data_IF_050275061329
#
_entry.id   IF_050275061329
#
_cell.length_a   1.000
_cell.length_b   1.000
_cell.length_c   1.000
_cell.angle_alpha   90.00
_cell.angle_beta   90.00
_cell.angle_gamma   90.00
#
_symmetry.space_group_name_H-M   'P 1'
#
loop_
_entity.id
_entity.type
_entity.pdbx_description
1 polymer ?
#
# COMPACT_ATOMS: atom_id res chain seq x y z
N UNK A 1 -15.51 -25.91 41.84
CA UNK A 1 -14.59 -25.06 40.71
C UNK A 1 -15.76 -24.86 40.11
N UNK A 2 -15.75 -23.42 39.56
CA UNK A 2 -16.78 -23.28 38.57
C UNK A 2 -16.00 -22.55 37.25
N UNK A 3 -15.91 -23.45 36.44
CA UNK A 3 -14.92 -22.93 35.25
C UNK A 3 -16.24 -21.88 34.61
N UNK A 4 -15.42 -20.26 34.76
CA UNK A 4 -16.10 -19.23 33.83
C UNK A 4 -15.95 -19.99 32.17
N UNK A 5 -16.93 -19.50 31.58
CA UNK A 5 -16.97 -19.26 30.08
C UNK A 5 -16.43 -18.46 29.61
N UNK A 6 -15.65 -19.15 28.36
CA UNK A 6 -14.24 -17.97 28.18
C UNK A 6 -15.22 -17.01 27.34
N UNK A 7 -15.15 -15.98 26.88
CA UNK A 7 -15.80 -14.85 26.40
C UNK A 7 -15.16 -15.51 24.62
N UNK A 8 -16.17 -15.65 24.06
CA UNK A 8 -16.19 -15.29 22.68
C UNK A 8 -15.14 -14.24 21.66
N UNK A 9 -14.16 -14.00 21.71
CA UNK A 9 -13.58 -12.96 20.81
C UNK A 9 -14.30 -12.42 19.68
N UNK A 10 -14.31 -11.08 19.51
CA UNK A 10 -14.73 -9.95 19.04
C UNK A 10 -15.37 -10.60 17.46
N UNK A 11 -16.43 -10.82 17.28
CA UNK A 11 -16.71 -10.43 15.63
C UNK A 11 -16.26 -10.30 14.70
N UNK A 12 -15.15 -10.78 14.07
CA UNK A 12 -14.55 -10.51 12.49
C UNK A 12 -15.51 -9.84 12.09
N UNK A 13 -16.08 -8.39 11.88
CA UNK A 13 -16.69 -8.17 10.99
C UNK A 13 -16.40 -8.34 9.36
N UNK A 14 -16.60 -8.93 8.42
CA UNK A 14 -16.55 -9.08 7.18
C UNK A 14 -16.23 -8.14 6.35
N UNK A 15 -15.59 -7.82 5.53
CA UNK A 15 -14.70 -6.71 4.95
C UNK A 15 -15.67 -6.66 3.25
N UNK A 16 -16.26 -5.61 3.26
CA UNK A 16 -16.99 -5.65 1.67
C UNK A 16 -16.25 -4.57 0.80
N UNK A 17 -16.44 -4.88 -0.64
CA UNK A 17 -15.45 -4.79 -1.59
C UNK A 17 -15.72 -2.74 -1.92
N UNK A 18 -17.49 -2.61 -1.22
CA UNK A 18 -17.49 -1.08 -1.14
C UNK A 18 -16.56 -0.11 -0.28
N UNK A 19 -16.16 -1.21 0.92
CA UNK A 19 -15.43 -0.20 1.79
C UNK A 19 -13.81 -0.29 1.34
N UNK A 20 -13.85 -0.95 0.30
CA UNK A 20 -12.45 -1.43 -0.10
C UNK A 20 -11.85 -0.41 -1.29
N UNK A 21 -12.69 -0.22 -2.05
CA UNK A 21 -12.70 0.94 -3.35
C UNK A 21 -13.72 2.25 -3.57
N UNK A 22 -14.55 2.64 -2.42
CA UNK A 22 -15.23 3.48 -2.40
C UNK A 22 -14.42 4.71 -2.67
N UNK A 23 -12.58 5.33 -2.32
CA UNK A 23 -12.07 6.21 -2.58
C UNK A 23 -10.53 5.95 -3.39
N UNK A 24 -11.26 5.13 -4.17
CA UNK A 24 -10.14 3.99 -4.89
C UNK A 24 -10.03 4.28 -6.40
N UNK A 25 -11.44 4.60 -7.32
CA UNK A 25 -12.04 4.68 -8.45
C UNK A 25 -10.96 4.86 -9.12
N UNK A 26 -10.38 6.29 -9.42
CA UNK A 26 -9.61 7.22 -10.28
C UNK A 26 -8.35 6.28 -9.92
N UNK A 27 -8.05 5.79 -8.88
CA UNK A 27 -6.56 5.47 -8.75
C UNK A 27 -6.49 4.34 -9.17
N UNK A 28 -7.31 3.25 -9.38
CA UNK A 28 -7.70 2.47 -10.37
C UNK A 28 -7.69 2.46 -11.66
N UNK A 29 -7.89 3.79 -12.19
CA UNK A 29 -8.68 3.53 -12.94
C UNK A 29 -9.50 3.04 -13.51
N UNK A 30 -10.76 3.04 -12.97
CA UNK A 30 -12.03 2.40 -12.99
C UNK A 30 -12.82 3.37 -13.99
N UNK A 31 -13.29 2.82 -14.93
CA UNK A 31 -14.14 3.57 -16.10
C UNK A 31 -16.17 3.44 -15.19
N UNK A 32 -16.15 2.05 -15.23
CA UNK A 32 -17.30 2.11 -15.07
C UNK A 32 -17.81 0.43 -14.19
N UNK A 33 -18.68 0.17 -13.50
CA UNK A 33 -19.19 -0.39 -12.18
C UNK A 33 -19.92 -1.69 -12.55
N UNK A 34 -20.02 -2.67 -12.97
CA UNK A 34 -21.16 -3.29 -13.11
C UNK A 34 -21.84 -4.23 -11.61
N UNK A 35 -23.15 -4.39 -11.71
CA UNK A 35 -23.55 -4.86 -10.64
C UNK A 35 -23.37 -3.38 -9.45
N UNK A 36 -23.08 -2.63 -8.95
CA UNK A 36 -22.63 -2.17 -7.85
C UNK A 36 -23.30 -2.06 -6.87
N UNK A 37 -24.83 -2.76 -6.38
CA UNK A 37 -25.00 -3.43 -5.38
C UNK A 37 -24.39 -4.37 -4.97
N UNK A 38 -24.22 -5.40 -5.65
CA UNK A 38 -23.15 -6.16 -4.91
C UNK A 38 -21.66 -5.92 -4.09
N UNK A 39 -21.60 -4.87 -4.41
CA UNK A 39 -20.16 -4.20 -3.54
C UNK A 39 -20.02 -4.62 -1.98
N UNK A 40 -21.74 -4.07 -1.69
CA UNK A 40 -22.10 -4.03 -0.03
C UNK A 40 -21.85 -5.75 0.53
N UNK A 41 -21.58 -6.76 -0.59
CA UNK A 41 -21.16 -8.06 0.30
C UNK A 41 -20.50 -8.22 0.96
N UNK A 42 -20.49 -8.47 2.25
CA UNK A 42 -19.34 -9.06 2.96
C UNK A 42 -18.55 -10.16 2.98
N UNK A 43 -17.61 -10.47 2.84
CA UNK A 43 -16.42 -11.48 2.83
C UNK A 43 -15.64 -11.81 4.45
N UNK A 44 -15.25 -12.68 4.62
CA UNK A 44 -14.18 -12.81 5.43
C UNK A 44 -12.72 -12.98 5.22
N UNK A 45 -12.58 -12.28 3.83
CA UNK A 45 -10.84 -12.12 3.30
C UNK A 45 -11.14 -12.21 1.88
N UNK A 46 -10.93 -10.95 1.65
CA UNK A 46 -10.35 -10.66 0.18
C UNK A 46 -8.81 -11.15 -0.25
N UNK A 47 -8.72 -11.70 -1.22
CA UNK A 47 -7.36 -11.63 -2.36
C UNK A 47 -7.46 -11.11 -3.90
N UNK A 48 -6.23 -10.67 -4.12
CA UNK A 48 -6.54 -10.61 -5.70
C UNK A 48 -5.71 -11.64 -6.43
N UNK A 49 -5.99 -12.00 -7.26
CA UNK A 49 -5.05 -13.15 -8.98
C UNK A 49 -5.54 -12.54 -10.16
N UNK A 50 -4.71 -12.89 -11.02
CA UNK A 50 -4.86 -12.85 -12.21
C UNK A 50 -5.50 -14.37 -12.56
N UNK A 51 -6.47 -14.10 -13.89
CA UNK A 51 -7.16 -15.40 -14.41
C UNK A 51 -6.58 -15.31 -15.75
N UNK A 52 -5.87 -16.20 -15.77
CA UNK A 52 -4.72 -16.68 -16.34
C UNK A 52 -5.34 -17.70 -17.72
N UNK A 53 -6.91 -18.51 -17.19
CA UNK A 53 -7.32 -19.71 -18.14
C UNK A 53 -8.62 -19.44 -17.79
N UNK A 54 -9.27 -20.01 -18.52
CA UNK A 54 -10.46 -20.04 -18.18
C UNK A 54 -11.33 -20.81 -17.74
N UNK A 55 -10.49 -21.88 -17.52
CA UNK A 55 -11.17 -23.33 -16.50
C UNK A 55 -10.39 -22.75 -14.92
N UNK A 56 -11.26 -22.66 -14.26
CA UNK A 56 -11.31 -22.52 -12.73
C UNK A 56 -11.08 -23.56 -12.31
N UNK A 57 -10.28 -24.78 -11.45
CA UNK A 57 -10.74 -26.12 -10.92
C UNK A 57 -10.45 -25.78 -9.17
N UNK A 58 -10.58 -24.46 -8.52
CA UNK A 58 -10.58 -24.72 -7.43
C UNK A 58 -11.30 -23.84 -6.60
N UNK A 59 -12.31 -23.85 -5.79
CA UNK A 59 -13.06 -22.69 -5.08
C UNK A 59 -11.84 -21.71 -4.78
N UNK A 60 -12.82 -20.29 -4.87
CA UNK A 60 -11.51 -18.99 -4.76
C UNK A 60 -12.50 -18.09 -3.93
N UNK A 61 -13.45 -18.42 -2.79
CA UNK A 61 -14.39 -17.22 -1.76
C UNK A 61 -13.39 -16.16 -1.71
N UNK A 62 -13.49 -15.40 -1.82
CA UNK A 62 -13.44 -13.48 -1.77
C UNK A 62 -11.80 -13.59 -2.75
N UNK A 63 -12.29 -14.18 -3.70
CA UNK A 63 -10.91 -13.81 -4.90
C UNK A 63 -11.38 -12.76 -5.41
N UNK A 64 -10.60 -11.54 -5.80
CA UNK A 64 -10.63 -10.28 -6.64
C UNK A 64 -9.76 -10.56 -7.95
N UNK A 65 -10.52 -10.94 -9.07
CA UNK A 65 -9.84 -11.46 -10.20
C UNK A 65 -9.66 -10.53 -11.64
N UNK A 66 -8.43 -10.35 -11.85
CA UNK A 66 -8.26 -9.57 -12.85
C UNK A 66 -7.95 -10.59 -13.88
N UNK A 67 -8.42 -10.31 -15.01
CA UNK A 67 -8.54 -10.93 -16.36
C UNK A 67 -7.88 -10.39 -17.10
N UNK A 68 -6.52 -11.64 -17.80
CA UNK A 68 -5.22 -11.53 -18.45
C UNK A 68 -6.15 -11.21 -19.80
N UNK A 69 -5.57 -10.38 -20.63
CA UNK A 69 -5.76 -9.85 -22.03
C UNK A 69 -6.41 -11.43 -23.07
N UNK A 70 -5.49 -12.66 -22.93
CA UNK A 70 -6.07 -13.36 -23.39
C UNK A 70 -7.20 -14.37 -23.17
N UNK A 71 -7.56 -14.12 -22.00
CA UNK A 71 -9.25 -14.58 -20.80
C UNK A 71 -10.11 -13.66 -21.72
N UNK A 72 -9.89 -12.17 -21.64
CA UNK A 72 -10.34 -11.44 -21.72
C UNK A 72 -10.87 -11.68 -23.14
N UNK A 73 -9.79 -12.07 -24.10
CA UNK A 73 -10.46 -11.82 -25.81
C UNK A 73 -11.19 -13.30 -26.35
N UNK A 74 -10.93 -14.12 -25.48
CA UNK A 74 -11.72 -15.79 -25.65
C UNK A 74 -13.12 -15.38 -25.05
N UNK A 75 -13.27 -14.56 -23.84
CA UNK A 75 -14.52 -14.55 -23.35
C UNK A 75 -15.43 -13.65 -24.42
N UNK A 76 -14.83 -12.81 -25.38
CA UNK A 76 -15.61 -11.80 -26.09
C UNK A 76 -15.32 -12.55 -27.71
N UNK A 77 -14.65 -13.33 -27.87
CA UNK A 77 -14.61 -14.39 -29.16
C UNK A 77 -15.42 -15.23 -29.25
N UNK A 78 -16.08 -15.76 -27.92
CA UNK A 78 -16.28 -17.30 -27.49
C UNK A 78 -17.67 -16.88 -27.73
N UNK A 79 -18.30 -18.47 -27.77
CA UNK A 79 -19.93 -18.58 -27.63
C UNK A 79 -20.36 -18.59 -26.54
N UNK A 80 -21.82 -18.75 -26.79
CA UNK A 80 -22.71 -18.41 -25.52
C UNK A 80 -22.18 -19.33 -24.25
N UNK A 81 -22.18 -21.12 -24.19
CA UNK A 81 -21.71 -22.08 -23.65
C UNK A 81 -20.49 -21.33 -22.79
N UNK A 82 -19.36 -21.53 -23.42
CA UNK A 82 -18.09 -20.78 -23.11
C UNK A 82 -18.43 -19.68 -21.91
N UNK A 83 -18.92 -18.54 -22.01
CA UNK A 83 -19.16 -17.76 -21.19
C UNK A 83 -20.13 -17.99 -19.88
N UNK A 84 -21.08 -18.82 -20.34
CA UNK A 84 -22.12 -19.69 -19.09
C UNK A 84 -21.02 -20.11 -18.41
N UNK A 85 -20.35 -21.01 -18.73
CA UNK A 85 -19.38 -22.26 -17.99
C UNK A 85 -18.45 -21.59 -16.80
N UNK A 86 -17.83 -20.67 -17.77
CA UNK A 86 -17.17 -19.46 -17.10
C UNK A 86 -17.59 -18.70 -15.57
N UNK A 87 -18.84 -17.73 -16.14
CA UNK A 87 -19.39 -17.13 -14.71
C UNK A 87 -19.90 -18.24 -14.24
N UNK A 88 -20.97 -19.03 -14.18
CA UNK A 88 -21.39 -20.15 -13.45
C UNK A 88 -19.93 -20.49 -12.70
N UNK A 89 -19.11 -20.92 -13.03
CA UNK A 89 -18.26 -21.68 -11.99
C UNK A 89 -16.88 -20.26 -11.41
N UNK A 90 -17.50 -18.99 -11.64
CA UNK A 90 -17.05 -18.04 -11.03
C UNK A 90 -17.79 -17.88 -9.66
N UNK A 91 -19.39 -17.68 -9.93
CA UNK A 91 -19.96 -17.83 -9.02
C UNK A 91 -19.79 -19.22 -8.38
N UNK A 92 -20.27 -20.20 -8.45
CA UNK A 92 -19.97 -21.38 -7.44
C UNK A 92 -18.72 -21.54 -6.68
N UNK A 93 -17.41 -20.56 -7.00
CA UNK A 93 -16.27 -20.39 -6.63
C UNK A 93 -16.45 -19.43 -5.37
N UNK A 94 -17.38 -18.51 -5.68
CA UNK A 94 -17.97 -17.68 -4.35
C UNK A 94 -16.01 -16.70 -4.89
N UNK A 95 -16.25 -15.76 -6.16
CA UNK A 95 -15.49 -14.64 -7.21
C UNK A 95 -16.34 -13.82 -5.80
N UNK A 96 -15.31 -13.08 -5.19
CA UNK A 96 -15.71 -11.40 -5.44
C UNK A 96 -16.04 -10.29 -5.79
N UNK A 97 -15.29 -10.04 -7.08
CA UNK A 97 -15.05 -9.51 -8.01
C UNK A 97 -14.32 -9.89 -8.86
N UNK A 98 -15.05 -8.95 -10.75
CA UNK A 98 -14.08 -9.27 -11.73
C UNK A 98 -13.41 -7.69 -12.05
N UNK A 99 -12.15 -7.76 -12.58
CA UNK A 99 -11.91 -7.01 -13.26
C UNK A 99 -11.20 -6.69 -14.95
N UNK A 100 -11.83 -6.13 -15.55
CA UNK A 100 -11.38 -5.96 -16.87
C UNK A 100 -10.85 -5.16 -17.55
N UNK A 101 -9.19 -5.24 -17.32
CA UNK A 101 -7.84 -4.24 -17.70
C UNK A 101 -8.32 -3.99 -19.00
N UNK A 102 -7.62 -2.61 -19.23
CA UNK A 102 -7.21 -2.45 -20.68
C UNK A 102 -8.31 -2.07 -21.43
N UNK A 103 -9.65 -2.09 -20.90
CA UNK A 103 -11.40 -1.84 -21.64
C UNK A 103 -11.82 -0.58 -21.57
N UNK A 104 -12.46 0.09 -22.55
CA UNK A 104 -13.28 0.98 -21.87
C UNK A 104 -14.83 0.70 -21.77
N UNK A 105 -15.29 -0.04 -22.11
CA UNK A 105 -16.56 -0.91 -22.14
C UNK A 105 -16.72 -2.49 -22.25
N UNK A 106 -17.75 -3.02 -22.05
CA UNK A 106 -18.13 -4.18 -21.83
C UNK A 106 -18.93 -4.61 -22.87
N UNK A 107 -18.69 -5.33 -23.89
CA UNK A 107 -19.94 -6.17 -24.31
C UNK A 107 -21.61 -6.11 -23.81
N UNK A 108 -22.34 -6.08 -24.84
CA UNK A 108 -23.99 -5.82 -23.77
C UNK A 108 -23.65 -8.01 -23.52
N UNK A 109 -23.20 -8.80 -24.42
CA UNK A 109 -23.16 -10.38 -24.30
C UNK A 109 -22.62 -10.38 -22.23
N UNK A 110 -21.13 -9.83 -22.45
CA UNK A 110 -21.03 -9.87 -21.35
C UNK A 110 -21.42 -9.58 -20.00
N UNK A 111 -21.94 -7.91 -19.79
CA UNK A 111 -22.92 -7.74 -19.31
C UNK A 111 -24.04 -8.27 -18.28
N UNK A 112 -25.00 -9.08 -19.50
CA UNK A 112 -25.88 -9.95 -19.28
C UNK A 112 -25.32 -11.15 -18.29
N UNK A 113 -24.23 -12.03 -18.82
CA UNK A 113 -23.55 -12.93 -17.96
C UNK A 113 -23.54 -12.27 -16.53
N UNK A 114 -22.70 -10.99 -16.26
CA UNK A 114 -22.62 -10.67 -15.28
C UNK A 114 -23.88 -10.40 -14.10
N UNK A 115 -25.14 -9.95 -15.09
CA UNK A 115 -26.18 -9.72 -14.62
C UNK A 115 -26.68 -11.01 -14.13
N UNK A 116 -26.84 -12.10 -14.73
CA UNK A 116 -27.52 -13.18 -14.83
C UNK A 116 -26.73 -14.23 -13.41
N UNK A 117 -25.54 -14.00 -13.30
CA UNK A 117 -24.71 -14.85 -12.32
C UNK A 117 -24.38 -14.16 -10.91
N UNK A 118 -24.94 -13.12 -11.24
CA UNK A 118 -24.90 -11.60 -9.96
C UNK A 118 -23.39 -11.74 -9.59
N UNK A 119 -22.44 -11.13 -10.37
CA UNK A 119 -20.92 -10.76 -10.14
C UNK A 119 -20.76 -10.02 -10.69
N UNK A 120 -20.55 -8.70 -9.41
CA UNK A 120 -20.00 -7.52 -9.90
C UNK A 120 -18.93 -7.71 -10.16
N UNK A 121 -18.55 -6.54 -11.52
CA UNK A 121 -17.23 -6.21 -12.25
C UNK A 121 -17.29 -4.87 -12.19
N UNK A 122 -15.64 -4.39 -12.86
CA UNK A 122 -15.22 -2.87 -12.87
C UNK A 122 -14.30 -2.89 -14.29
N UNK A 123 -14.38 -2.32 -15.16
CA UNK A 123 -13.90 -1.63 -16.17
C UNK A 123 -13.00 -1.19 -15.99
N UNK A 124 -11.21 -1.22 -15.90
CA UNK A 124 -10.46 -0.25 -15.92
C UNK A 124 -9.36 0.07 -16.94
N UNK A 125 -8.71 1.00 -17.48
CA UNK A 125 -8.15 1.62 -18.38
C UNK A 125 -6.65 0.92 -18.32
N UNK A 126 -6.34 0.55 -16.69
CA UNK A 126 -5.09 0.46 -16.45
C UNK A 126 -4.30 -1.44 -16.54
N UNK A 127 -3.22 -1.36 -17.26
CA UNK A 127 -2.76 -2.84 -17.73
C UNK A 127 -2.84 -4.11 -16.45
N UNK A 128 -3.05 -5.28 -16.68
CA UNK A 128 -3.21 -5.93 -15.45
C UNK A 128 -1.95 -6.17 -14.47
N UNK A 129 -1.04 -6.01 -14.70
CA UNK A 129 0.05 -5.94 -13.83
C UNK A 129 -0.07 -4.82 -12.82
N UNK A 130 -0.05 -4.08 -13.48
CA UNK A 130 -0.40 -2.70 -12.52
C UNK A 130 -1.40 -2.65 -11.43
N UNK A 131 -2.66 -2.74 -12.17
CA UNK A 131 -3.92 -3.31 -11.90
C UNK A 131 -3.46 -4.03 -10.65
N UNK A 132 -3.42 -5.38 -10.34
CA UNK A 132 -2.88 -6.91 -9.23
C UNK A 132 -2.14 -5.44 -9.00
N UNK A 133 -1.01 -4.78 -8.53
CA UNK A 133 -0.14 -4.32 -7.72
C UNK A 133 -0.86 -3.10 -6.85
N UNK A 134 -1.77 -2.73 -7.65
CA UNK A 134 -2.21 -1.80 -6.95
C UNK A 134 -3.09 -2.03 -5.63
N UNK A 135 -4.11 -2.70 -6.39
CA UNK A 135 -5.41 -3.77 -5.72
C UNK A 135 -4.49 -4.38 -4.38
N UNK A 136 -3.51 -5.04 -4.96
CA UNK A 136 -2.72 -5.43 -3.69
C UNK A 136 -2.16 -4.60 -2.44
N UNK A 137 -1.80 -3.03 -2.63
CA UNK A 137 -1.33 -2.42 -1.77
C UNK A 137 -2.69 -2.00 -1.21
N UNK A 138 -3.66 -1.72 -1.67
CA UNK A 138 -5.09 -1.09 -1.25
C UNK A 138 -5.73 -2.37 0.03
N UNK A 139 -5.33 -3.78 -0.67
CA UNK A 139 -5.66 -4.65 0.48
C UNK A 139 -5.08 -4.95 1.75
N UNK A 140 -3.76 -4.76 1.70
CA UNK A 140 -3.31 -4.43 2.55
C UNK A 140 -3.08 -3.38 3.49
N UNK A 141 -3.28 -2.19 2.71
CA UNK A 141 -3.80 -1.05 3.64
C UNK A 141 -4.95 -1.29 4.18
N UNK A 142 -5.91 -1.43 3.62
CA UNK A 142 -7.32 -1.52 4.13
C UNK A 142 -7.95 -2.18 5.28
N UNK A 143 -7.17 -3.80 4.92
CA UNK A 143 -7.26 -5.35 5.69
C UNK A 143 -6.30 -5.45 6.56
N UNK A 144 -5.20 -5.09 6.61
CA UNK A 144 -4.06 -5.56 7.54
C UNK A 144 -3.83 -4.34 7.80
N UNK A 145 -3.90 -3.29 7.83
CA UNK A 145 -4.04 -1.66 8.52
C UNK A 145 -2.52 -1.34 8.15
N UNK A 146 -1.71 -1.92 7.13
CA UNK A 146 -0.20 -1.93 6.63
C UNK A 146 -0.09 -0.95 5.19
N UNK A 147 1.32 -0.40 5.27
CA UNK A 147 1.46 0.50 3.81
C UNK A 147 2.83 -0.10 3.65
N UNK A 148 3.58 -0.02 2.64
CA UNK A 148 4.60 0.14 2.43
C UNK A 148 5.10 1.73 1.61
N UNK A 149 6.03 2.33 2.27
CA UNK A 149 6.20 3.46 1.89
C UNK A 149 8.07 3.53 1.49
N UNK A 150 8.35 3.95 0.30
CA UNK A 150 9.52 4.50 -0.31
C UNK A 150 10.38 5.88 0.84
N UNK A 151 11.60 5.53 1.38
CA UNK A 151 11.69 6.34 2.15
C UNK A 151 12.71 5.91 3.55
N UNK A 152 13.56 6.62 3.76
CA UNK A 152 14.45 6.48 5.24
C UNK A 152 13.94 6.90 6.36
N UNK A 153 13.72 5.36 7.49
CA UNK A 153 13.46 5.75 8.65
C UNK A 153 14.61 5.62 9.74
N UNK A 154 14.37 6.61 10.59
CA UNK A 154 15.54 6.68 11.97
C UNK A 154 14.51 6.34 13.19
N UNK A 155 15.49 6.21 14.23
CA UNK A 155 14.87 6.92 15.72
C UNK A 155 15.03 7.89 15.88
N UNK A 156 14.52 8.95 16.16
CA UNK A 156 15.31 10.01 16.88
C UNK A 156 14.80 10.28 18.56
N UNK A 157 15.58 9.90 19.82
CA UNK A 157 14.96 10.05 20.92
C UNK A 157 13.42 9.28 21.44
N UNK A 158 13.72 8.26 21.02
CA UNK A 158 12.71 7.12 21.40
C UNK A 158 11.36 7.20 20.32
N UNK A 159 11.32 8.41 19.34
CA UNK A 159 10.67 8.71 18.09
C UNK A 159 10.77 8.53 17.08
N UNK A 160 10.01 7.65 16.18
CA UNK A 160 10.50 7.21 14.78
C UNK A 160 9.99 8.21 13.76
N UNK A 161 10.63 8.97 12.80
CA UNK A 161 10.39 10.00 11.72
C UNK A 161 10.77 8.93 10.58
N UNK A 162 9.84 8.75 9.64
CA UNK A 162 9.99 8.73 7.76
C UNK A 162 10.48 10.12 7.08
N UNK A 163 11.62 10.13 6.31
CA UNK A 163 12.18 10.74 5.39
C UNK A 163 11.58 10.05 4.24
N UNK A 164 10.55 10.89 3.31
CA UNK A 164 10.25 10.78 1.90
C UNK A 164 10.70 11.57 0.96
N UNK A 165 10.94 11.76 0.03
CA UNK A 165 11.48 12.47 -1.24
C UNK A 165 11.55 11.74 -2.71
N UNK A 166 11.68 12.77 -3.66
CA UNK A 166 12.73 12.19 -4.55
C UNK A 166 13.91 11.21 -4.58
N UNK A 167 14.09 10.37 -5.53
CA UNK A 167 15.66 9.78 -4.98
C UNK A 167 16.75 10.87 -5.79
N UNK A 168 17.60 10.51 -5.20
CA UNK A 168 18.73 11.62 -5.19
C UNK A 168 18.92 13.05 -4.76
N UNK A 169 17.68 13.02 -3.54
CA UNK A 169 17.82 14.58 -2.75
C UNK A 169 18.71 14.31 -1.78
N UNK A 170 19.09 13.36 -0.87
CA UNK A 170 20.11 13.62 -0.11
C UNK A 170 19.96 12.64 1.52
N UNK A 171 18.57 11.67 1.22
CA UNK A 171 17.46 11.31 2.62
C UNK A 171 18.94 10.26 2.93
N UNK A 172 19.15 9.34 2.22
CA UNK A 172 20.21 7.82 2.86
C UNK A 172 21.59 8.68 3.45
N UNK A 173 22.12 9.56 2.80
CA UNK A 173 23.34 10.10 3.58
C UNK A 173 23.04 11.25 4.37
N UNK A 174 22.14 12.07 4.28
CA UNK A 174 21.60 12.69 5.57
C UNK A 174 21.52 12.17 7.11
N UNK A 175 21.08 10.49 6.70
CA UNK A 175 20.06 10.12 7.73
C UNK A 175 21.79 9.13 8.29
N UNK A 176 22.71 8.42 7.49
CA UNK A 176 23.78 8.01 8.09
C UNK A 176 24.53 9.13 8.91
N UNK A 177 24.87 10.17 8.27
CA UNK A 177 25.35 11.00 9.18
C UNK A 177 24.97 11.76 10.30
N UNK A 178 23.33 11.61 10.22
CA UNK A 178 22.95 11.59 11.77
C UNK A 178 23.01 10.49 12.49
N UNK A 179 23.20 9.35 12.33
CA UNK A 179 23.18 7.68 13.23
C UNK A 179 23.96 8.46 14.50
N UNK A 180 23.63 8.49 15.77
CA UNK A 180 24.50 8.33 16.53
C UNK A 180 23.88 7.64 18.16
N UNK A 181 24.13 8.36 19.14
CA UNK A 181 23.79 7.30 20.57
C UNK A 181 21.87 7.79 20.44
N UNK A 182 21.98 9.04 19.90
CA UNK A 182 20.44 9.55 20.24
C UNK A 182 19.40 9.55 18.80
N UNK A 183 20.02 8.83 17.81
CA UNK A 183 19.61 8.92 16.86
C UNK A 183 19.94 7.47 15.72
N UNK A 184 18.89 6.50 16.11
CA UNK A 184 18.87 5.12 15.22
C UNK A 184 18.94 5.27 14.38
N UNK A 185 19.01 3.90 13.61
CA UNK A 185 19.26 3.85 12.34
C UNK A 185 17.53 2.53 12.15
N UNK A 186 16.97 2.48 11.34
CA UNK A 186 15.30 1.35 11.04
C UNK A 186 15.66 0.95 9.62
N UNK A 187 15.84 1.82 8.55
CA UNK A 187 15.52 1.45 7.26
C UNK A 187 16.09 2.32 6.14
N UNK A 188 16.35 1.73 5.38
CA UNK A 188 16.45 2.57 3.92
C UNK A 188 15.74 2.14 2.65
N UNK A 189 15.18 3.00 2.18
CA UNK A 189 14.37 2.35 0.62
C UNK A 189 13.02 1.99 0.62
N UNK A 190 12.82 0.71 1.45
CA UNK A 190 11.33 0.33 1.57
C UNK A 190 11.08 0.48 3.22
N UNK A 191 10.09 1.34 3.55
CA UNK A 191 9.77 1.40 4.85
C UNK A 191 8.16 0.74 5.35
N UNK A 192 8.42 -0.27 6.42
CA UNK A 192 6.50 -0.31 6.47
C UNK A 192 6.37 0.46 7.38
N UNK A 193 4.76 0.52 7.58
CA UNK A 193 4.06 1.18 8.31
C UNK A 193 3.03 0.89 9.05
N UNK A 194 2.82 0.26 9.69
CA UNK A 194 1.42 -0.81 9.97
C UNK A 194 0.73 -0.17 11.61
N UNK A 195 -0.50 0.13 11.76
CA UNK A 195 -1.42 0.47 12.76
C UNK A 195 -1.92 -0.52 13.73
N UNK A 196 -1.72 -0.62 14.69
CA UNK A 196 -1.53 -1.52 15.97
C UNK A 196 -3.37 -1.37 16.40
N UNK A 197 -4.06 -2.17 16.79
CA UNK A 197 -4.75 -2.42 17.43
C UNK A 197 -5.33 -0.79 18.11
N UNK A 198 -4.23 -0.74 18.90
CA UNK A 198 -4.25 0.89 19.74
C UNK A 198 -4.09 1.77 19.20
N UNK A 199 -4.26 2.11 17.85
CA UNK A 199 -4.13 3.18 16.80
C UNK A 199 -2.70 3.42 16.81
N UNK A 200 -1.93 3.30 17.62
CA UNK A 200 -0.44 3.72 17.08
C UNK A 200 0.29 3.02 15.90
N UNK A 201 0.56 3.94 15.16
CA UNK A 201 1.88 3.54 13.85
C UNK A 201 3.12 3.00 14.46
N UNK A 202 3.44 1.83 13.86
CA UNK A 202 4.71 1.64 14.10
C UNK A 202 5.62 1.46 12.83
N UNK A 203 6.69 2.32 12.57
CA UNK A 203 7.74 1.63 11.47
C UNK A 203 9.12 0.76 11.71
N UNK A 204 9.25 0.60 10.41
CA UNK A 204 10.15 -0.87 10.28
C UNK A 204 10.77 -1.08 9.31
N UNK A 205 11.73 -1.40 8.72
CA UNK A 205 11.98 -1.73 7.31
C UNK A 205 11.31 -3.11 6.72
N UNK A 206 11.48 -2.82 5.24
CA UNK A 206 10.84 -4.62 4.81
C UNK A 206 11.77 -5.38 5.18
N UNK A 207 10.99 -6.89 5.21
CA UNK A 207 11.57 -7.91 5.46
C UNK A 207 12.66 -8.31 4.64
N UNK A 208 12.38 -8.17 3.75
CA UNK A 208 13.34 -8.93 2.18
C UNK A 208 14.74 -7.78 2.39
N UNK A 209 14.63 -6.47 2.70
CA UNK A 209 15.57 -5.44 2.29
C UNK A 209 15.98 -4.74 3.71
N UNK A 210 15.50 -5.48 5.01
CA UNK A 210 15.64 -4.11 5.99
C UNK A 210 16.98 -3.93 6.42
N UNK A 211 18.08 -5.10 5.88
CA UNK A 211 19.73 -5.20 6.13
C UNK A 211 20.16 -4.34 5.28
N UNK A 212 19.75 -3.68 3.90
CA UNK A 212 20.20 -3.14 3.19
C UNK A 212 20.14 -2.07 3.20
N UNK A 213 21.16 -1.20 2.54
CA UNK A 213 20.80 -0.02 1.95
C UNK A 213 21.51 0.40 0.82
N UNK A 214 21.19 1.63 -0.15
CA UNK A 214 21.63 1.72 -1.23
C UNK A 214 22.37 3.35 -1.25
N UNK A 215 23.56 3.59 -1.64
CA UNK A 215 24.61 3.95 -2.10
C UNK A 215 24.71 4.37 -3.37
N UNK A 216 24.98 6.02 -4.01
CA UNK A 216 24.82 6.30 -5.77
C UNK A 216 26.34 5.66 -5.80
N UNK A 217 27.42 5.61 -4.67
CA UNK A 217 28.66 5.44 -4.81
C UNK A 217 29.19 3.81 -4.88
N UNK A 218 28.52 3.14 -3.75
CA UNK A 218 28.87 2.17 -3.49
C UNK A 218 27.50 0.61 -4.11
N UNK A 219 26.49 0.92 -4.56
CA UNK A 219 25.52 0.33 -4.69
C UNK A 219 24.95 -0.11 -3.33
N UNK A 220 24.45 -1.43 -3.50
CA UNK A 220 23.63 -1.89 -2.31
C UNK A 220 24.61 -2.65 -1.78
N UNK A 221 24.11 -2.21 -0.28
CA UNK A 221 25.73 -2.82 0.92
C UNK A 221 24.59 -2.75 2.22
N UNK A 222 25.19 -4.33 2.78
CA UNK A 222 24.84 -4.26 4.24
C UNK A 222 24.79 -3.26 5.60
N UNK A 223 23.88 -3.38 5.76
CA UNK A 223 23.92 -2.33 7.21
C UNK A 223 25.17 -2.36 8.07
N UNK A 224 25.08 -4.00 8.23
CA UNK A 224 26.13 -4.06 9.24
C UNK A 224 27.72 -3.69 8.55
N UNK A 225 27.88 -3.26 7.65
CA UNK A 225 29.13 -3.08 7.22
C UNK A 225 29.65 -2.05 7.49
N UNK A 226 28.67 -1.14 7.59
CA UNK A 226 28.95 0.57 8.19
C UNK A 226 28.41 0.98 9.64
N UNK A 227 27.68 0.35 10.49
CA UNK A 227 26.81 0.43 11.61
C UNK A 227 27.34 -0.81 12.82
N UNK A 228 26.88 -0.27 13.73
CA UNK A 228 26.82 -1.15 14.79
C UNK A 228 25.74 -1.06 15.23
N UNK A 229 25.36 -2.99 16.05
CA UNK A 229 24.18 -3.03 16.40
C UNK A 229 23.33 -2.14 17.18
N UNK A 230 24.21 -1.66 18.14
CA UNK A 230 23.85 -0.46 19.21
C UNK A 230 23.04 0.85 17.99
N UNK A 231 23.65 1.20 17.05
CA UNK A 231 23.10 2.34 16.69
C UNK A 231 21.96 1.58 15.13
N UNK A 232 21.26 0.65 15.28
CA UNK A 232 20.53 0.08 14.35
C UNK A 232 18.95 -0.60 15.60
N UNK A 233 17.67 -0.11 15.01
CA UNK A 233 16.66 -0.58 16.32
C UNK A 233 15.54 -1.02 14.61
N UNK A 234 14.67 -2.34 14.91
CA UNK A 234 13.93 -3.40 14.02
C UNK A 234 12.80 -2.27 13.96
N UNK A 235 12.58 -1.95 14.62
CA UNK A 235 11.29 -0.76 15.00
C UNK A 235 10.73 0.12 15.93
N UNK A 236 10.24 1.07 15.54
CA UNK A 236 10.09 1.62 16.45
C UNK A 236 8.51 2.75 16.45
N UNK A 237 7.58 3.49 16.73
CA UNK A 237 6.43 4.30 17.04
C UNK A 237 6.65 5.21 15.91
N UNK A 238 5.74 5.61 14.89
CA UNK A 238 5.81 6.31 14.11
C UNK A 238 5.42 7.96 14.75
N UNK A 239 6.44 9.06 14.21
CA UNK A 239 5.91 10.14 15.43
C UNK A 239 5.67 11.33 14.36
N UNK A 240 6.44 10.88 12.95
CA UNK A 240 6.26 12.42 12.18
C UNK A 240 7.04 11.87 11.12
N UNK A 241 6.43 12.83 9.75
CA UNK A 241 7.82 12.59 8.38
C UNK A 241 7.59 13.98 7.83
N UNK A 242 9.43 13.37 7.57
CA UNK A 242 9.72 14.73 6.70
C UNK A 242 9.69 14.53 5.44
N UNK A 243 8.68 15.46 4.40
CA UNK A 243 8.58 15.14 3.03
C UNK A 243 9.33 16.52 2.42
N UNK A 244 10.27 16.21 1.80
CA UNK A 244 11.32 16.34 0.90
C UNK A 244 10.44 16.68 -0.72
N UNK A 245 10.54 17.90 -1.08
CA UNK A 245 9.87 18.46 -2.14
C UNK A 245 11.26 19.33 -2.81
N UNK A 246 11.40 18.99 -4.14
CA UNK A 246 12.09 20.21 -4.91
C UNK A 246 11.49 21.24 -5.44
N UNK A 247 12.16 22.54 -5.90
CA UNK A 247 11.55 23.71 -5.84
C UNK A 247 12.67 24.45 -6.81
N UNK A 248 12.49 25.07 -7.68
CA UNK A 248 12.74 26.17 -8.36
C UNK A 248 13.27 27.27 -7.43
N UNK A 249 12.43 27.35 -6.25
CA UNK A 249 12.54 28.57 -5.75
C UNK A 249 13.83 28.68 -4.72
N UNK A 250 14.75 29.43 -4.62
CA UNK A 250 16.51 29.12 -4.13
C UNK A 250 16.42 29.22 -2.17
N UNK A 251 15.28 29.14 -1.99
CA UNK A 251 15.17 28.97 -0.40
C UNK A 251 15.07 27.82 0.15
N UNK A 252 15.22 27.20 0.93
CA UNK A 252 14.75 26.15 1.75
C UNK A 252 13.45 26.95 2.72
N UNK A 253 12.14 25.90 2.55
CA UNK A 253 11.40 26.36 3.80
C UNK A 253 10.77 25.22 4.46
N UNK A 254 10.34 25.38 5.35
CA UNK A 254 9.79 24.30 6.63
C UNK A 254 8.41 24.66 6.64
N UNK A 255 7.41 23.92 6.04
CA UNK A 255 6.27 24.02 6.30
C UNK A 255 5.59 23.01 7.18
N UNK A 256 5.07 22.97 8.81
CA UNK A 256 3.95 21.91 9.16
C UNK A 256 3.29 21.87 8.69
N UNK A 257 2.80 20.57 8.21
CA UNK A 257 1.27 20.76 8.00
C UNK A 257 0.98 19.43 8.21
N UNK A 258 -0.54 19.12 8.33
CA UNK A 258 -1.30 17.67 8.87
C UNK A 258 -1.14 16.83 7.98
N UNK A 259 -1.25 15.69 7.88
CA UNK A 259 -2.04 14.33 7.20
C UNK A 259 -2.60 13.20 8.19
N UNK A 260 -2.51 12.38 7.10
CA UNK A 260 -2.98 11.10 7.70
C UNK A 260 -2.56 9.79 7.26
N UNK A 261 -2.05 9.05 8.21
CA UNK A 261 -1.44 7.45 7.47
C UNK A 261 -2.09 6.44 7.97
N UNK A 262 -2.83 5.55 6.92
CA UNK A 262 -3.98 4.71 7.32
C UNK A 262 -4.87 5.12 8.49
N UNK A 263 -5.48 5.82 8.21
CA UNK A 263 -6.55 7.23 8.77
C UNK A 263 -6.10 7.74 10.68
N UNK A 264 -4.75 7.77 10.54
CA UNK A 264 -4.38 8.20 11.78
C UNK A 264 -3.60 9.56 11.89
N UNK A 265 -4.13 10.95 12.16
CA UNK A 265 -3.08 11.81 11.49
C UNK A 265 -2.20 11.80 12.42
N UNK A 266 -1.10 12.70 11.50
CA UNK A 266 0.07 12.69 11.90
C UNK A 266 0.98 13.74 11.72
N UNK A 267 2.13 14.72 12.37
CA UNK A 267 2.94 15.76 11.76
C UNK A 267 3.29 15.73 10.70
N UNK A 268 3.41 16.39 9.93
CA UNK A 268 4.25 16.23 8.51
C UNK A 268 5.33 18.00 8.12
N UNK A 269 6.23 17.56 8.30
CA UNK A 269 7.11 18.71 8.00
C UNK A 269 7.49 18.72 6.16
N UNK A 270 6.35 19.50 5.99
CA UNK A 270 7.30 19.53 4.30
C UNK A 270 8.45 20.51 4.40
N UNK A 271 9.58 20.23 3.52
CA UNK A 271 10.86 21.05 3.07
C UNK A 271 11.10 21.09 1.61
N UNK A 272 11.36 22.24 1.18
CA UNK A 272 11.27 22.32 0.30
C UNK A 272 12.98 22.78 -0.52
N UNK A 273 13.53 21.68 -0.97
CA UNK A 273 15.11 22.10 -1.57
C UNK A 273 14.86 22.73 -2.22
N UNK A 274 15.80 23.39 -2.64
CA UNK A 274 16.56 23.95 -4.27
C UNK A 274 16.85 22.41 -5.14
N UNK A 275 16.62 23.01 -6.44
CA UNK A 275 17.34 21.89 -7.06
C UNK A 275 18.56 21.53 -7.21
N UNK A 276 19.48 22.84 -7.29
CA UNK A 276 20.78 22.77 -6.96
C UNK A 276 21.61 22.17 -5.37
N UNK A 277 20.54 22.10 -4.72
CA UNK A 277 20.83 21.80 -3.26
C UNK A 277 20.52 20.29 -2.98
N UNK A 278 20.97 19.89 -1.45
CA UNK A 278 20.54 18.81 -0.73
C UNK A 278 20.23 18.74 0.23
N UNK A 279 19.43 17.96 0.71
CA UNK A 279 19.23 17.23 2.03
C UNK A 279 20.23 16.87 2.74
N UNK A 280 20.56 17.31 3.72
CA UNK A 280 21.62 16.82 4.93
C UNK A 280 21.35 17.03 6.31
N UNK A 281 22.24 16.30 7.04
CA UNK A 281 22.39 15.95 8.69
C UNK A 281 21.77 17.62 9.09
N UNK A 282 22.38 18.48 8.59
CA UNK A 282 21.85 20.02 9.65
C UNK A 282 20.32 20.08 9.14
N UNK A 283 20.00 20.14 8.04
CA UNK A 283 18.82 20.18 7.82
C UNK A 283 17.59 19.20 8.43
N UNK A 284 18.10 18.06 8.23
CA UNK A 284 17.11 17.12 9.17
C UNK A 284 17.02 17.06 11.36
N UNK A 285 18.35 18.00 11.20
CA UNK A 285 18.55 18.16 12.55
C UNK A 285 17.40 19.46 13.07
N UNK A 286 17.38 20.64 11.79
CA UNK A 286 15.78 21.53 11.43
C UNK A 286 14.87 20.97 11.89
N UNK A 287 14.43 20.14 10.85
CA UNK A 287 13.49 19.59 10.79
C UNK A 287 12.74 18.33 12.08
N UNK A 288 13.32 17.88 12.88
CA UNK A 288 13.51 17.36 13.95
C UNK A 288 13.32 18.57 14.81
N UNK A 289 14.07 19.36 15.47
CA UNK A 289 13.69 20.13 16.00
C UNK A 289 12.36 21.41 15.95
N UNK A 290 11.86 21.05 14.54
CA UNK A 290 10.09 21.69 14.46
C UNK A 290 9.11 20.20 14.60
N UNK A 291 9.77 19.38 14.74
CA UNK A 291 8.30 18.56 15.67
C UNK A 291 8.57 18.83 17.43
N UNK A 292 9.28 19.33 17.67
CA UNK A 292 9.58 19.37 19.25
C UNK A 292 8.57 20.72 19.38
N UNK A 293 8.33 21.16 18.78
CA UNK A 293 8.04 22.75 19.01
C UNK A 293 6.09 22.70 18.96
N UNK A 294 5.79 21.58 18.41
CA UNK A 294 4.42 20.56 18.04
C UNK A 294 3.57 19.63 18.59
N UNK A 295 4.60 18.89 19.93
CA UNK A 295 4.70 18.03 20.68
C UNK A 295 4.64 17.97 21.96
#
# INVERSE_FOLDING_TARGET
MSLAPRKKSSQNKGVTLERIFRDRLTYLGIREIQQPRLLKKSFDHLYVKRCRRIVIAKRREGAILILSSGVKNRLMAGDDSVRADFFSNLRRCGTAMLFFPESSALPVSLSNELKKYQLPAAVADLHDHLLESRIKAILQEKIKNRITVHGVALEVRGRGILITGASGIGKTTAALQAVSKDCLWIADDLTVIKKKQTGQLMISGHPKIKKLFHTPRRGIMPVDSVMKPSQMKDKTRLAGVIELIRSDAGEIKLKLIGKKIIETPLPFIRMTIPRAGFFNKNLLEKAILKFNEVG
#
